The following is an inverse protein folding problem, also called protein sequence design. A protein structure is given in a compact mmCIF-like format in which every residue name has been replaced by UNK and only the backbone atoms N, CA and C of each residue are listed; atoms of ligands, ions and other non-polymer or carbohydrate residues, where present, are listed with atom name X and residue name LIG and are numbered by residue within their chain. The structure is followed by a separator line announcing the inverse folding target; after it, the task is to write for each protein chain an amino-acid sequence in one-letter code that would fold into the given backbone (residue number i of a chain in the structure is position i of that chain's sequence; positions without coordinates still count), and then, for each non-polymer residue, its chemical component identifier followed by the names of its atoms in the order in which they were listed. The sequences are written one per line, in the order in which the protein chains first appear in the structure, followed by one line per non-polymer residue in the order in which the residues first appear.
data_IF_879606642881
#
_entry.id   IF_879606642881
#
_cell.length_a   1.000
_cell.length_b   1.000
_cell.length_c   1.000
_cell.angle_alpha   90.00
_cell.angle_beta   90.00
_cell.angle_gamma   90.00
#
_symmetry.space_group_name_H-M   'P 1'
#
loop_
_entity.id
_entity.type
_entity.pdbx_description
1 polymer ?
#
# COMPACT_ATOMS: atom_id res chain seq x y z
N UNK A 1 -11.79 -13.26 -69.08
CA UNK A 1 -11.09 -11.98 -68.64
C UNK A 1 -11.45 -11.48 -67.58
N UNK A 2 -10.64 -10.82 -67.04
CA UNK A 2 -10.69 -10.12 -65.76
C UNK A 2 -10.05 -10.86 -64.36
N UNK A 3 -8.96 -10.18 -63.98
CA UNK A 3 -8.07 -10.77 -62.78
C UNK A 3 -8.69 -9.87 -61.85
N UNK A 4 -8.75 -10.34 -60.45
CA UNK A 4 -8.77 -9.69 -59.16
C UNK A 4 -7.72 -10.21 -58.44
N UNK A 5 -6.87 -9.10 -58.52
CA UNK A 5 -5.50 -9.58 -56.97
C UNK A 5 -6.06 -9.39 -55.64
N UNK A 6 -5.69 -10.45 -55.18
CA UNK A 6 -5.96 -10.40 -53.50
C UNK A 6 -4.23 -10.26 -53.01
N UNK A 7 -4.64 -8.81 -52.39
CA UNK A 7 -3.10 -8.60 -51.58
C UNK A 7 -3.34 -9.51 -50.46
N UNK A 8 -2.24 -10.09 -50.44
CA UNK A 8 -1.37 -10.84 -49.34
C UNK A 8 -0.78 -9.81 -48.57
N UNK A 9 -1.57 -9.36 -47.32
CA UNK A 9 -1.04 -8.55 -46.07
C UNK A 9 -0.11 -9.71 -45.24
N UNK A 10 0.99 -9.42 -45.82
CA UNK A 10 2.17 -10.17 -44.70
C UNK A 10 1.81 -9.68 -43.05
N UNK A 11 1.28 -10.06 -42.26
CA UNK A 11 1.44 -9.79 -41.00
C UNK A 11 2.89 -10.19 -40.39
N UNK A 12 3.59 -9.24 -40.30
CA UNK A 12 5.02 -9.55 -39.23
C UNK A 12 4.79 -9.68 -38.13
N UNK A 13 5.15 -11.21 -37.28
CA UNK A 13 4.97 -11.04 -36.03
C UNK A 13 6.34 -10.08 -34.95
N UNK A 14 5.98 -10.04 -34.14
CA UNK A 14 6.77 -9.80 -33.23
C UNK A 14 8.00 -10.38 -32.91
N UNK A 15 9.49 -10.46 -33.10
CA UNK A 15 10.17 -11.56 -32.44
C UNK A 15 10.51 -11.41 -30.75
N UNK A 16 10.39 -12.71 -31.06
CA UNK A 16 10.26 -12.64 -29.50
C UNK A 16 11.42 -13.49 -28.76
N UNK A 17 12.16 -12.42 -28.01
CA UNK A 17 13.61 -12.86 -27.87
C UNK A 17 13.64 -13.39 -25.86
N UNK A 18 13.95 -14.55 -26.13
CA UNK A 18 13.99 -15.32 -25.01
C UNK A 18 15.77 -15.37 -24.57
N UNK A 19 15.50 -15.19 -22.88
CA UNK A 19 16.69 -15.01 -22.38
C UNK A 19 17.43 -16.69 -21.86
N UNK A 20 18.62 -16.71 -21.72
CA UNK A 20 18.92 -18.29 -21.13
C UNK A 20 18.29 -19.10 -20.31
N UNK A 21 17.47 -18.85 -19.69
CA UNK A 21 16.05 -19.22 -18.76
C UNK A 21 14.65 -19.25 -18.78
N UNK A 22 14.41 -18.92 -19.93
CA UNK A 22 13.37 -19.28 -20.77
C UNK A 22 11.72 -18.99 -19.94
N UNK A 23 12.57 -17.59 -19.23
CA UNK A 23 11.24 -17.02 -18.85
C UNK A 23 10.37 -16.07 -20.42
N UNK A 24 9.31 -16.37 -20.54
CA UNK A 24 8.73 -14.86 -21.94
C UNK A 24 8.70 -14.19 -21.06
N UNK A 25 9.14 -12.65 -21.98
CA UNK A 25 8.79 -11.59 -21.18
C UNK A 25 7.81 -11.35 -22.35
N UNK A 26 6.67 -11.16 -21.63
CA UNK A 26 5.64 -10.44 -21.86
C UNK A 26 5.68 -8.72 -22.18
N UNK A 27 5.87 -8.29 -23.70
CA UNK A 27 5.47 -6.96 -24.25
C UNK A 27 4.10 -6.73 -24.26
N UNK A 28 3.55 -6.32 -23.71
CA UNK A 28 2.20 -5.32 -23.71
C UNK A 28 2.02 -4.21 -24.21
N UNK A 29 1.95 -4.26 -25.28
CA UNK A 29 1.31 -3.04 -26.05
C UNK A 29 0.04 -2.40 -25.08
N UNK A 30 0.45 -1.71 -24.43
CA UNK A 30 -0.80 -0.40 -23.66
C UNK A 30 -0.79 0.42 -24.81
N UNK A 31 -1.62 1.21 -25.61
CA UNK A 31 -1.79 2.37 -25.86
C UNK A 31 -2.49 3.37 -25.31
N UNK A 32 -1.44 3.60 -23.73
CA UNK A 32 -2.24 4.79 -23.52
C UNK A 32 -1.31 5.77 -23.56
N UNK A 33 -1.28 6.99 -24.39
CA UNK A 33 -0.47 8.13 -24.47
C UNK A 33 -0.74 9.09 -22.67
N UNK A 34 0.50 8.87 -22.17
CA UNK A 34 0.49 9.48 -20.72
C UNK A 34 1.23 11.11 -21.28
N UNK A 35 0.68 12.11 -20.40
CA UNK A 35 1.00 13.50 -20.56
C UNK A 35 2.77 13.73 -20.82
N UNK A 36 3.54 13.85 -22.23
CA UNK A 36 4.27 13.87 -22.43
C UNK A 36 5.12 14.90 -21.81
N UNK A 37 6.28 14.91 -21.17
CA UNK A 37 7.15 15.00 -20.28
C UNK A 37 7.41 16.73 -21.50
N UNK A 38 8.23 18.20 -20.91
CA UNK A 38 7.74 18.41 -22.07
C UNK A 38 8.88 18.23 -23.27
N UNK A 39 8.60 18.25 -24.36
CA UNK A 39 9.35 17.72 -25.76
C UNK A 39 10.85 18.41 -25.66
N UNK A 40 10.65 19.67 -25.35
CA UNK A 40 12.26 20.44 -25.54
C UNK A 40 13.05 19.76 -24.76
N UNK A 41 12.86 18.82 -23.27
CA UNK A 41 14.21 18.11 -22.68
C UNK A 41 14.78 17.12 -23.25
N UNK A 42 13.95 16.35 -24.07
CA UNK A 42 13.95 15.04 -24.31
C UNK A 42 15.01 15.22 -25.48
N UNK A 43 14.84 16.16 -26.28
CA UNK A 43 15.36 16.90 -27.41
C UNK A 43 16.48 17.35 -27.51
N UNK A 44 16.59 18.00 -26.30
CA UNK A 44 18.15 18.85 -25.85
C UNK A 44 19.10 17.75 -25.48
N UNK A 45 18.61 16.33 -24.78
CA UNK A 45 19.51 15.38 -24.34
C UNK A 45 20.25 14.98 -25.69
N UNK A 46 18.74 14.43 -26.66
CA UNK A 46 19.17 13.73 -27.82
C UNK A 46 20.15 14.36 -28.46
N UNK A 47 19.89 15.81 -28.72
CA UNK A 47 20.60 16.66 -29.36
C UNK A 47 22.34 16.43 -28.84
N UNK A 48 22.41 16.34 -27.59
CA UNK A 48 23.47 16.75 -27.27
C UNK A 48 24.77 15.04 -27.76
N UNK A 49 24.20 14.00 -27.65
CA UNK A 49 24.56 12.75 -28.32
C UNK A 49 24.61 12.73 -29.67
N UNK A 50 23.65 13.43 -30.59
CA UNK A 50 23.63 13.33 -32.01
C UNK A 50 24.44 14.94 -32.55
N UNK A 51 25.45 15.09 -32.58
CA UNK A 51 26.31 16.21 -33.36
C UNK A 51 25.88 16.70 -34.51
N UNK A 52 25.48 15.68 -35.05
CA UNK A 52 25.87 15.61 -36.31
C UNK A 52 24.26 15.71 -37.34
N UNK A 53 23.25 16.05 -36.12
CA UNK A 53 21.93 15.94 -36.44
C UNK A 53 21.61 15.08 -37.18
N UNK A 54 22.13 13.76 -37.42
CA UNK A 54 21.83 12.95 -38.07
C UNK A 54 19.90 12.30 -37.77
N UNK A 55 19.69 12.32 -36.51
CA UNK A 55 18.32 12.16 -36.25
C UNK A 55 18.50 10.79 -35.49
N UNK A 56 19.69 9.74 -35.37
CA UNK A 56 20.09 8.88 -34.78
C UNK A 56 21.07 9.00 -34.06
N UNK A 57 21.02 8.28 -32.60
CA UNK A 57 22.35 7.99 -31.82
C UNK A 57 22.98 7.01 -31.74
N UNK A 58 24.01 6.21 -32.05
CA UNK A 58 24.53 4.38 -32.11
C UNK A 58 24.57 4.18 -30.97
N UNK A 59 24.31 2.92 -30.63
CA UNK A 59 23.92 1.87 -29.21
C UNK A 59 25.47 2.09 -28.82
N UNK A 60 26.68 2.52 -29.10
CA UNK A 60 28.16 2.99 -28.04
C UNK A 60 27.75 4.51 -27.59
N UNK A 61 27.22 5.33 -28.63
CA UNK A 61 26.58 7.08 -27.73
C UNK A 61 25.45 6.61 -26.82
N UNK A 62 24.76 5.69 -27.19
CA UNK A 62 23.59 5.79 -25.97
C UNK A 62 24.29 4.58 -24.90
N UNK A 63 24.67 4.20 -24.86
CA UNK A 63 26.07 3.65 -23.74
C UNK A 63 26.22 4.45 -22.55
N UNK A 64 27.05 5.09 -23.46
CA UNK A 64 27.90 6.56 -22.91
C UNK A 64 26.79 7.38 -22.57
N UNK A 65 25.65 7.91 -23.24
CA UNK A 65 24.73 8.57 -22.14
C UNK A 65 24.13 7.77 -20.84
N UNK A 66 23.58 6.58 -21.05
CA UNK A 66 23.10 5.89 -19.89
C UNK A 66 24.10 6.25 -18.77
N UNK A 67 25.24 5.39 -19.05
CA UNK A 67 26.73 5.80 -18.19
C UNK A 67 27.05 7.48 -17.54
N UNK A 68 26.90 8.13 -18.69
CA UNK A 68 27.04 9.84 -18.02
C UNK A 68 25.69 10.30 -16.76
N UNK A 69 24.68 9.19 -17.17
CA UNK A 69 23.24 9.63 -16.51
C UNK A 69 22.66 8.66 -15.31
N UNK A 70 23.06 7.48 -15.41
CA UNK A 70 22.98 6.57 -14.72
C UNK A 70 23.98 6.06 -14.19
N UNK A 71 24.23 6.36 -12.88
CA UNK A 71 25.83 5.42 -12.16
C UNK A 71 25.03 4.00 -12.29
N UNK A 72 26.20 3.48 -12.61
CA UNK A 72 26.53 1.67 -12.88
C UNK A 72 24.99 1.10 -12.77
N UNK A 73 24.33 1.32 -13.53
CA UNK A 73 23.38 -0.58 -14.50
C UNK A 73 24.28 -1.59 -14.62
N UNK A 74 23.87 -2.71 -13.99
CA UNK A 74 23.96 -3.87 -14.14
C UNK A 74 24.35 -3.94 -15.58
N UNK A 75 25.03 -4.77 -15.96
CA UNK A 75 25.31 -4.95 -17.58
C UNK A 75 24.29 -5.33 -18.07
N UNK A 76 23.66 -6.24 -17.51
CA UNK A 76 22.53 -7.21 -18.01
C UNK A 76 20.99 -5.84 -18.34
N UNK A 77 21.17 -4.77 -17.67
CA UNK A 77 20.13 -3.85 -17.56
C UNK A 77 20.47 -3.25 -18.61
N UNK A 78 21.77 -2.76 -19.06
CA UNK A 78 22.16 -1.94 -19.93
C UNK A 78 22.19 -2.71 -21.74
N UNK A 79 22.04 -4.28 -21.29
CA UNK A 79 22.01 -4.65 -22.77
C UNK A 79 20.55 -5.04 -23.03
N UNK A 80 19.30 -4.82 -21.82
CA UNK A 80 18.12 -5.09 -22.21
C UNK A 80 17.98 -3.42 -22.41
N UNK A 81 18.13 -2.45 -22.19
CA UNK A 81 17.62 -0.98 -22.11
C UNK A 81 18.22 -1.08 -23.79
N UNK A 82 19.51 -1.17 -24.30
CA UNK A 82 19.95 -1.42 -25.59
C UNK A 82 19.30 -2.53 -26.61
N UNK A 83 18.91 -2.95 -26.19
CA UNK A 83 17.92 -4.57 -27.41
C UNK A 83 16.33 -3.00 -27.47
N UNK A 84 16.19 -2.70 -25.93
CA UNK A 84 14.76 -2.20 -26.39
C UNK A 84 14.34 -0.90 -26.83
N UNK A 85 16.04 0.15 -27.21
CA UNK A 85 16.11 0.47 -28.09
C UNK A 85 16.19 0.73 -29.07
N UNK A 86 16.95 -0.24 -29.69
CA UNK A 86 17.33 -1.07 -30.90
C UNK A 86 16.56 -1.86 -31.10
N UNK A 87 15.44 -1.58 -31.77
CA UNK A 87 14.04 -2.83 -31.58
C UNK A 87 14.40 -3.34 -33.40
N UNK A 88 15.25 -2.73 -34.43
CA UNK A 88 15.67 -2.96 -35.68
C UNK A 88 16.76 -4.01 -35.84
N UNK A 89 17.85 -3.94 -34.21
CA UNK A 89 18.98 -4.47 -34.50
C UNK A 89 19.93 -3.65 -35.47
N UNK A 90 19.73 -2.51 -35.69
CA UNK A 90 20.64 -1.97 -36.53
C UNK A 90 22.02 -1.22 -35.86
N UNK A 91 21.82 -1.04 -35.04
CA UNK A 91 22.69 -0.21 -34.05
C UNK A 91 22.55 1.20 -34.33
N UNK A 92 21.17 1.05 -34.02
CA UNK A 92 21.09 3.09 -34.39
C UNK A 92 19.70 3.10 -33.40
N UNK A 93 19.55 4.47 -32.90
CA UNK A 93 18.13 4.21 -31.86
C UNK A 93 18.00 5.97 -32.77
N UNK A 94 16.56 5.72 -33.13
CA UNK A 94 16.14 7.21 -33.35
C UNK A 94 15.64 7.78 -32.66
N UNK A 95 15.48 9.11 -32.71
CA UNK A 95 14.47 9.96 -31.69
C UNK A 95 13.16 9.15 -31.02
N UNK A 96 12.56 9.04 -31.81
CA UNK A 96 11.38 8.36 -31.77
C UNK A 96 11.41 7.21 -30.61
N UNK A 97 12.54 5.69 -30.96
CA UNK A 97 12.53 5.60 -30.39
C UNK A 97 13.11 5.44 -28.94
N UNK A 98 13.99 6.38 -28.91
CA UNK A 98 14.41 7.19 -27.31
C UNK A 98 13.26 7.67 -26.64
N UNK A 99 12.42 8.55 -27.56
CA UNK A 99 11.51 9.43 -26.49
C UNK A 99 10.31 8.07 -26.25
N UNK A 100 10.07 6.82 -26.79
CA UNK A 100 9.46 5.92 -26.55
C UNK A 100 9.83 4.89 -25.23
N UNK A 101 11.41 5.02 -25.52
CA UNK A 101 11.76 4.35 -24.10
C UNK A 101 11.56 5.21 -23.07
N UNK A 102 12.05 6.40 -22.97
CA UNK A 102 11.89 7.59 -22.23
C UNK A 102 10.42 7.93 -21.50
N UNK A 103 9.53 7.63 -22.60
CA UNK A 103 7.89 8.16 -21.75
C UNK A 103 7.18 6.79 -21.11
N UNK A 104 8.19 5.38 -21.50
CA UNK A 104 7.49 3.98 -21.30
C UNK A 104 7.85 4.07 -19.69
N UNK A 105 6.03 3.80 -19.18
CA UNK A 105 6.19 3.35 -18.01
C UNK A 105 7.11 2.43 -17.17
N UNK A 106 7.62 1.57 -17.63
CA UNK A 106 8.65 0.26 -17.36
C UNK A 106 9.84 1.45 -17.40
N UNK A 107 10.42 2.15 -17.79
CA UNK A 107 11.53 2.92 -17.67
C UNK A 107 11.14 4.17 -16.38
N UNK A 108 10.37 4.13 -15.84
CA UNK A 108 10.19 5.28 -14.97
C UNK A 108 11.33 5.49 -13.93
N UNK A 109 11.58 4.11 -13.42
CA UNK A 109 12.77 4.29 -12.32
C UNK A 109 14.01 4.71 -13.30
N UNK A 110 14.23 4.29 -14.70
CA UNK A 110 15.60 4.59 -15.16
C UNK A 110 15.22 6.39 -15.63
N UNK A 111 14.27 6.80 -16.16
CA UNK A 111 13.78 8.30 -16.21
C UNK A 111 14.37 9.10 -15.09
N UNK A 112 13.32 8.63 -13.59
CA UNK A 112 14.36 8.79 -12.37
C UNK A 112 15.55 9.12 -12.17
N UNK A 113 16.78 8.11 -12.48
CA UNK A 113 18.24 7.98 -12.11
C UNK A 113 18.20 8.99 -13.08
N UNK A 114 17.53 8.95 -14.64
CA UNK A 114 18.78 9.99 -15.30
C UNK A 114 18.18 11.41 -15.10
N UNK A 115 17.03 11.86 -14.43
CA UNK A 115 16.73 12.79 -13.95
C UNK A 115 17.14 13.59 -12.86
N UNK A 116 17.26 12.79 -12.26
CA UNK A 116 17.29 12.73 -10.07
C UNK A 116 19.09 12.66 -10.74
N UNK A 117 19.92 13.46 -11.24
CA UNK A 117 21.36 13.33 -11.18
C UNK A 117 22.07 12.53 -9.84
N UNK A 118 22.10 11.05 -10.33
CA UNK A 118 23.34 10.51 -9.10
C UNK A 118 22.65 9.65 -7.56
N UNK A 119 21.62 9.01 -7.92
CA UNK A 119 21.66 8.33 -6.63
C UNK A 119 22.53 7.50 -7.17
N UNK A 120 23.31 6.85 -6.70
CA UNK A 120 24.16 5.58 -6.97
C UNK A 120 23.68 4.28 -6.51
N UNK A 121 22.59 3.80 -7.79
CA UNK A 121 21.93 2.19 -7.34
C UNK A 121 23.34 1.64 -7.24
N UNK A 122 24.28 1.00 -6.63
CA UNK A 122 25.24 0.17 -6.45
C UNK A 122 24.52 -1.32 -6.87
N UNK A 123 25.51 -1.65 -7.71
CA UNK A 123 25.24 -2.84 -8.88
C UNK A 123 25.42 -3.94 -7.59
N UNK A 124 24.74 -4.69 -6.89
CA UNK A 124 24.85 -5.77 -6.44
C UNK A 124 23.68 -6.95 -7.38
N UNK A 125 24.30 -7.81 -8.34
CA UNK A 125 23.95 -8.58 -8.86
C UNK A 125 23.07 -9.47 -7.48
N UNK A 126 21.94 -10.00 -7.55
CA UNK A 126 21.36 -10.30 -6.16
C UNK A 126 22.24 -11.88 -5.87
N UNK A 127 23.37 -11.18 -5.08
CA UNK A 127 24.27 -11.85 -4.22
C UNK A 127 23.04 -13.34 -3.97
N UNK A 128 23.46 -14.12 -4.16
CA UNK A 128 22.83 -16.01 -3.19
C UNK A 128 22.37 -15.36 -1.87
N UNK A 129 21.53 -16.31 -1.12
CA UNK A 129 21.12 -16.02 -0.23
C UNK A 129 22.29 -16.09 1.03
N UNK A 130 23.20 -16.63 1.29
CA UNK A 130 23.97 -17.08 1.49
C UNK A 130 25.28 -15.73 2.42
N UNK A 131 24.96 -14.74 1.14
CA UNK A 131 26.21 -13.62 1.83
C UNK A 131 24.53 -11.99 2.30
N UNK A 132 24.01 -12.53 2.57
CA UNK A 132 23.42 -11.22 2.89
C UNK A 132 22.86 -11.34 4.53
N UNK A 133 23.04 -10.11 4.84
CA UNK A 133 22.86 -9.50 6.20
C UNK A 133 21.67 -9.72 6.50
N UNK A 134 21.24 -9.82 8.26
CA UNK A 134 19.90 -10.11 8.41
C UNK A 134 18.95 -8.96 7.97
N UNK A 135 19.36 -7.90 7.71
CA UNK A 135 18.10 -6.59 7.74
C UNK A 135 18.52 -6.82 6.08
N UNK A 136 19.51 -7.25 4.95
CA UNK A 136 19.38 -7.17 3.70
C UNK A 136 18.59 -8.44 3.45
N UNK A 137 18.31 -9.69 4.65
CA UNK A 137 17.30 -10.50 4.06
C UNK A 137 15.86 -10.08 4.38
N UNK A 138 15.93 -9.66 5.40
CA UNK A 138 14.15 -9.11 5.99
C UNK A 138 13.83 -8.31 4.88
N UNK A 139 14.74 -7.22 4.17
CA UNK A 139 14.13 -6.16 3.18
C UNK A 139 13.86 -7.02 1.68
N UNK A 140 14.83 -8.15 1.64
CA UNK A 140 14.08 -8.79 0.18
C UNK A 140 13.08 -9.43 0.52
N UNK A 141 13.06 -9.75 2.08
CA UNK A 141 11.40 -10.82 2.34
C UNK A 141 10.00 -10.15 1.91
N UNK A 142 10.55 -8.44 2.80
CA UNK A 142 9.31 -7.42 2.67
C UNK A 142 8.85 -6.93 1.64
N UNK A 143 9.84 -7.31 0.63
CA UNK A 143 9.99 -6.62 -1.09
C UNK A 143 9.10 -8.02 -1.95
N UNK A 144 9.56 -9.04 -1.92
CA UNK A 144 8.69 -10.11 -2.05
C UNK A 144 7.49 -10.51 -1.67
N UNK A 145 7.03 -10.28 -0.20
CA UNK A 145 5.68 -9.66 -0.06
C UNK A 145 4.72 -8.95 -0.61
N UNK A 146 5.05 -7.79 -0.67
CA UNK A 146 4.26 -6.49 -0.72
C UNK A 146 4.50 -6.20 -2.28
N UNK A 147 5.54 -6.48 -2.88
CA UNK A 147 5.90 -5.67 -5.11
C UNK A 147 5.54 -6.78 -5.81
N UNK A 148 4.49 -6.95 -6.50
CA UNK A 148 4.04 -7.99 -7.48
C UNK A 148 5.50 -7.79 -8.34
N UNK A 149 5.82 -6.10 -9.04
CA UNK A 149 6.71 -6.88 -10.19
C UNK A 149 8.33 -6.77 -9.51
N UNK A 150 8.51 -8.03 -10.89
CA UNK A 150 10.57 -8.31 -10.13
C UNK A 150 11.12 -6.51 -10.45
N UNK A 151 10.69 -5.60 -11.33
CA UNK A 151 11.64 -4.49 -11.35
C UNK A 151 11.21 -4.11 -10.42
N UNK A 152 10.31 -3.80 -9.37
CA UNK A 152 10.17 -3.21 -8.64
C UNK A 152 10.79 -3.17 -7.05
N UNK A 153 10.78 -5.16 -7.05
CA UNK A 153 11.51 -5.79 -5.87
C UNK A 153 13.13 -5.06 -6.02
N UNK A 154 13.85 -5.52 -7.56
CA UNK A 154 15.02 -5.40 -7.60
C UNK A 154 14.83 -3.78 -6.91
N UNK A 155 14.48 -2.54 -7.97
CA UNK A 155 14.38 -1.33 -7.16
C UNK A 155 14.18 -1.01 -5.84
N UNK A 156 13.09 -1.33 -5.17
CA UNK A 156 13.14 -1.61 -3.50
C UNK A 156 14.48 -2.10 -2.94
N UNK A 157 14.79 -3.24 -3.10
CA UNK A 157 16.15 -4.13 -2.74
C UNK A 157 17.57 -3.31 -2.90
N UNK A 158 17.59 -2.35 -3.62
CA UNK A 158 18.83 -1.58 -4.18
C UNK A 158 18.73 -0.36 -3.31
N UNK A 159 17.35 0.84 -3.36
CA UNK A 159 17.50 1.54 -2.56
C UNK A 159 16.95 1.73 -1.66
N UNK A 160 16.54 0.68 -0.47
CA UNK A 160 15.85 0.72 0.23
C UNK A 160 17.54 0.49 1.62
N UNK A 161 17.78 1.24 2.40
CA UNK A 161 18.91 1.60 3.39
C UNK A 161 18.40 1.26 4.97
N UNK A 162 17.20 0.59 5.30
CA UNK A 162 16.53 1.12 6.57
C UNK A 162 16.39 2.36 7.18
N UNK A 163 16.53 3.02 6.38
CA UNK A 163 16.45 4.57 6.80
C UNK A 163 15.47 5.46 5.97
N UNK A 164 14.30 5.95 6.27
CA UNK A 164 13.84 5.60 7.57
C UNK A 164 13.22 4.78 8.23
N UNK A 165 13.22 3.78 9.30
CA UNK A 165 12.55 3.24 9.90
C UNK A 165 11.56 2.82 9.96
N UNK A 166 10.74 1.92 10.01
CA UNK A 166 9.45 2.00 9.98
C UNK A 166 8.45 2.60 11.10
N UNK A 167 8.80 4.37 11.35
CA UNK A 167 8.39 4.44 12.78
C UNK A 167 6.86 4.82 13.24
N UNK A 168 6.18 4.56 11.89
CA UNK A 168 4.65 5.34 12.37
C UNK A 168 3.85 4.54 13.42
N UNK A 169 4.18 2.91 12.70
CA UNK A 169 3.00 1.68 13.65
C UNK A 169 3.85 1.34 14.55
N UNK A 170 5.18 1.38 14.78
CA UNK A 170 6.18 1.44 15.91
C UNK A 170 5.99 2.23 16.98
N UNK A 171 5.53 3.24 16.49
CA UNK A 171 5.08 4.64 17.54
C UNK A 171 3.67 4.14 18.12
N UNK A 172 2.71 4.19 17.10
CA UNK A 172 1.52 3.55 17.09
C UNK A 172 1.43 2.59 18.50
N UNK A 173 2.03 1.31 18.04
CA UNK A 173 1.81 0.41 19.12
C UNK A 173 2.87 0.35 20.18
N UNK A 174 3.59 1.20 20.53
CA UNK A 174 3.88 1.63 21.81
C UNK A 174 3.29 2.76 22.24
N UNK A 175 2.71 4.01 22.11
CA UNK A 175 1.60 4.44 22.38
C UNK A 175 0.75 3.58 22.85
N UNK A 176 -0.07 2.81 22.32
CA UNK A 176 -1.21 1.34 22.51
C UNK A 176 -1.09 0.72 23.86
N UNK A 177 0.70 0.48 24.09
CA UNK A 177 0.62 -0.44 25.16
C UNK A 177 1.18 0.28 26.38
N UNK A 178 1.86 1.38 26.07
CA UNK A 178 1.84 2.78 26.83
C UNK A 178 0.89 3.41 28.22
N UNK A 179 -0.32 3.56 26.89
CA UNK A 179 -1.88 3.71 27.51
C UNK A 179 -2.47 2.21 28.11
N UNK A 180 -2.66 1.09 27.88
CA UNK A 180 -2.40 -0.23 28.48
C UNK A 180 -2.38 -0.81 29.73
N UNK A 181 -0.91 -0.31 29.79
CA UNK A 181 -0.19 -0.43 31.05
C UNK A 181 -0.52 0.84 32.10
N UNK A 182 -0.73 2.14 31.72
CA UNK A 182 -1.15 3.36 32.45
C UNK A 182 -2.56 2.91 32.84
N UNK A 183 -3.59 2.25 32.05
CA UNK A 183 -5.10 1.59 33.11
C UNK A 183 -5.09 0.34 33.88
N UNK A 184 -3.70 -0.32 33.08
CA UNK A 184 -3.52 -1.34 33.94
C UNK A 184 -3.59 -1.16 35.50
N UNK A 185 -2.41 -0.01 35.75
CA UNK A 185 -2.35 0.40 37.00
C UNK A 185 -3.15 0.98 37.70
N UNK A 186 -4.30 1.85 36.82
CA UNK A 186 -4.91 2.68 37.15
C UNK A 186 -6.59 1.66 37.76
N UNK A 187 -6.95 1.12 37.00
CA UNK A 187 -8.09 -0.28 37.16
C UNK A 187 -7.59 -1.29 38.13
N UNK A 188 -6.37 -1.74 38.52
CA UNK A 188 -5.86 -2.87 39.03
C UNK A 188 -6.36 -4.25 38.30
N UNK A 189 -6.96 -3.73 36.59
CA UNK A 189 -6.75 -4.88 35.80
C UNK A 189 -5.92 -4.85 34.44
N UNK A 190 -5.73 -6.48 34.47
CA UNK A 190 -4.85 -6.34 33.63
C UNK A 190 -5.66 -7.27 31.89
N UNK A 191 -6.60 -8.55 32.41
CA UNK A 191 -6.60 -9.33 31.53
C UNK A 191 -8.20 -8.54 30.81
N UNK A 192 -8.71 -8.44 31.35
CA UNK A 192 -10.09 -7.77 30.94
C UNK A 192 -10.31 -6.00 31.35
N UNK A 193 -9.75 -5.20 31.16
CA UNK A 193 -10.24 -3.85 31.54
C UNK A 193 -11.35 -3.00 31.35
N UNK A 194 -11.85 -3.55 30.24
CA UNK A 194 -12.97 -3.38 29.82
C UNK A 194 -14.28 -3.47 30.66
N UNK A 195 -14.17 -4.31 31.68
CA UNK A 195 -15.24 -4.86 32.96
C UNK A 195 -15.24 -4.35 33.91
N UNK A 196 -14.03 -3.24 33.96
CA UNK A 196 -14.75 -2.05 35.35
C UNK A 196 -14.80 -0.95 35.01
N UNK A 197 -16.08 -0.64 35.80
CA UNK A 197 -16.55 0.63 35.75
C UNK A 197 -16.15 1.86 35.25
N UNK A 198 -14.89 2.24 35.61
CA UNK A 198 -14.10 3.57 35.63
C UNK A 198 -13.81 3.40 33.77
N UNK A 199 -13.91 2.23 32.95
CA UNK A 199 -12.93 2.01 31.80
C UNK A 199 -13.06 2.78 30.86
N UNK A 200 -14.54 2.99 30.89
CA UNK A 200 -14.92 4.00 29.87
C UNK A 200 -15.68 5.53 30.08
N UNK A 201 -15.14 6.00 31.54
CA UNK A 201 -15.08 7.25 31.98
C UNK A 201 -14.03 7.81 31.57
N UNK A 202 -12.99 7.34 30.99
CA UNK A 202 -11.79 7.64 30.59
C UNK A 202 -12.12 8.64 29.09
N UNK A 203 -10.63 9.77 29.08
CA UNK A 203 -11.53 10.75 27.91
C UNK A 203 -11.23 9.89 26.62
N UNK A 204 -10.66 8.84 26.17
CA UNK A 204 -9.94 8.08 24.80
C UNK A 204 -11.04 7.18 24.67
N UNK A 205 -11.67 6.51 25.35
CA UNK A 205 -12.64 5.72 24.73
C UNK A 205 -13.86 6.56 23.98
N UNK A 206 -14.39 5.83 22.34
CA UNK A 206 -15.72 6.36 21.90
C UNK A 206 -17.13 5.69 23.12
N UNK A 207 -17.69 6.62 23.35
CA UNK A 207 -18.76 6.66 23.93
C UNK A 207 -20.31 7.58 23.35
N UNK A 208 -21.58 6.93 22.51
CA UNK A 208 -22.41 7.27 22.35
C UNK A 208 -22.98 8.73 22.54
N UNK A 209 -22.89 8.53 24.36
CA UNK A 209 -23.33 9.85 24.99
C UNK A 209 -22.20 10.86 25.10
N UNK A 210 -21.25 10.95 24.78
CA UNK A 210 -19.92 11.56 24.93
C UNK A 210 -19.54 12.03 23.04
N UNK A 211 -20.39 11.46 22.29
CA UNK A 211 -20.17 12.00 20.51
C UNK A 211 -19.99 13.22 20.31
N UNK A 212 -20.68 14.20 21.16
CA UNK A 212 -20.28 15.63 20.85
C UNK A 212 -18.35 15.67 21.06
N UNK A 213 -18.02 14.73 21.66
CA UNK A 213 -16.92 15.24 21.84
C UNK A 213 -15.91 14.64 20.21
N UNK A 214 -15.44 15.22 19.31
CA UNK A 214 -14.79 14.81 18.41
C UNK A 214 -13.39 14.04 18.35
N UNK A 215 -12.64 13.98 19.29
CA UNK A 215 -11.23 13.02 19.26
C UNK A 215 -11.97 12.15 19.86
N UNK A 216 -13.16 11.59 20.48
CA UNK A 216 -13.12 10.37 20.63
C UNK A 216 -13.22 9.50 19.68
N UNK A 217 -13.70 9.65 18.37
CA UNK A 217 -13.72 8.97 17.11
C UNK A 217 -12.35 8.57 16.62
N UNK A 218 -11.01 8.64 16.92
CA UNK A 218 -9.60 9.14 16.74
C UNK A 218 -9.35 8.13 17.81
N UNK A 219 -9.12 8.94 19.37
CA UNK A 219 -8.44 8.45 20.35
C UNK A 219 -8.69 6.83 20.82
N UNK A 220 -10.16 6.46 20.68
CA UNK A 220 -10.69 5.27 20.94
C UNK A 220 -9.25 3.92 20.31
N UNK A 221 -8.29 4.21 19.65
CA UNK A 221 -7.18 3.23 19.14
C UNK A 221 -6.54 2.80 19.78
N UNK A 222 -6.31 3.57 21.07
CA UNK A 222 -5.07 3.70 22.32
C UNK A 222 -5.96 2.67 23.40
N UNK A 223 -7.04 2.65 23.37
CA UNK A 223 -7.75 2.07 24.36
C UNK A 223 -8.11 0.56 23.87
N UNK A 224 -7.84 -0.80 24.74
CA UNK A 224 -7.51 -2.11 24.73
C UNK A 224 -8.54 -2.45 25.66
N UNK A 225 -9.81 -3.58 24.91
CA UNK A 225 -10.47 -4.41 26.40
C UNK A 225 -10.02 -4.90 27.14
N UNK A 226 -8.68 -5.69 26.73
CA UNK A 226 -7.96 -6.65 28.06
C UNK A 226 -6.19 -6.83 26.81
N UNK A 227 -6.13 -7.84 27.59
CA UNK A 227 -4.82 -8.21 27.12
C UNK A 227 -4.88 -8.91 25.51
N UNK A 228 -5.70 -9.45 25.71
CA UNK A 228 -5.80 -10.30 24.38
C UNK A 228 -6.42 -9.90 23.00
N UNK A 229 -6.98 -8.90 23.45
CA UNK A 229 -7.73 -7.72 22.45
C UNK A 229 -6.27 -6.86 22.18
N UNK A 230 -5.63 -6.13 22.92
CA UNK A 230 -4.10 -5.67 22.76
C UNK A 230 -3.21 -6.42 21.99
N UNK A 231 -3.14 -7.61 22.34
CA UNK A 231 -2.05 -8.91 21.71
C UNK A 231 -2.29 -9.11 20.42
N UNK A 232 -3.46 -9.50 19.57
CA UNK A 232 -4.20 -9.37 18.79
C UNK A 232 -4.04 -8.27 17.36
N UNK A 233 -4.51 -6.92 17.89
CA UNK A 233 -4.55 -6.12 17.30
C UNK A 233 -3.00 -5.82 17.31
N UNK A 234 -1.75 -5.94 18.11
CA UNK A 234 -0.73 -5.69 18.10
C UNK A 234 0.25 -6.47 16.90
N UNK A 235 -0.27 -7.94 17.20
CA UNK A 235 0.27 -8.64 15.97
C UNK A 235 0.30 -8.93 14.89
N UNK A 236 -1.33 -8.24 14.57
CA UNK A 236 -1.63 -8.05 13.43
C UNK A 236 -0.91 -6.88 12.76
N UNK A 237 -1.25 -5.95 13.46
CA UNK A 237 -0.45 -4.13 13.10
C UNK A 237 0.89 -4.40 12.97
N UNK A 238 1.54 -5.02 13.27
CA UNK A 238 3.16 -5.19 13.35
C UNK A 238 3.61 -6.32 12.26
N UNK A 239 2.87 -7.42 11.96
CA UNK A 239 3.02 -8.21 10.90
C UNK A 239 2.84 -7.86 9.48
N UNK A 240 1.61 -6.93 9.64
CA UNK A 240 1.30 -6.45 8.38
C UNK A 240 1.79 -4.46 8.47
N UNK A 241 1.56 -4.08 9.32
CA UNK A 241 1.42 -2.49 9.08
C UNK A 241 2.96 -2.17 8.57
N UNK A 242 4.11 -2.85 9.66
CA UNK A 242 5.60 -3.21 9.48
C UNK A 242 5.95 -2.82 7.50
N UNK A 243 5.79 -3.97 7.28
CA UNK A 243 6.11 -4.52 6.32
C UNK A 243 5.63 -3.40 4.59
N UNK A 244 4.40 -2.95 5.07
CA UNK A 244 3.64 -2.14 4.26
C UNK A 244 4.17 -0.39 4.23
N UNK A 245 4.41 -0.09 5.91
CA UNK A 245 5.03 1.36 6.08
C UNK A 245 6.73 1.29 5.46
N UNK A 246 7.18 0.47 5.43
CA UNK A 246 8.62 -0.13 4.82
C UNK A 246 8.62 0.22 3.36
N UNK A 247 7.17 -0.62 2.60
CA UNK A 247 7.49 -0.32 1.12
C UNK A 247 7.23 0.96 0.97
N UNK A 248 5.66 1.19 1.50
CA UNK A 248 4.82 2.68 1.05
C UNK A 248 5.06 4.37 1.50
N UNK A 249 5.94 3.63 2.75
CA UNK A 249 6.13 4.89 3.59
C UNK A 249 4.95 5.28 4.99
N UNK A 250 5.35 6.23 5.61
CA UNK A 250 4.81 6.68 6.95
C UNK A 250 3.41 7.20 6.28
N UNK A 251 3.79 8.28 5.46
CA UNK A 251 2.77 8.82 4.95
C UNK A 251 1.35 8.34 4.52
N UNK A 252 1.54 7.52 3.42
CA UNK A 252 0.46 6.54 2.83
C UNK A 252 0.05 5.75 3.77
N UNK A 253 0.25 5.10 4.61
CA UNK A 253 -0.01 3.87 5.22
C UNK A 253 -0.72 4.89 6.07
N UNK A 254 -0.04 5.67 7.17
CA UNK A 254 -0.86 6.74 7.99
C UNK A 254 -1.90 6.94 7.57
N UNK A 255 -2.37 7.35 6.26
CA UNK A 255 -3.89 7.78 5.68
C UNK A 255 -4.99 6.39 5.70
N UNK A 256 -4.21 5.91 5.63
CA UNK A 256 -5.03 4.12 5.47
C UNK A 256 -5.27 4.42 6.63
N UNK A 257 -4.58 3.55 7.60
CA UNK A 257 -5.05 3.63 9.07
C UNK A 257 -5.54 4.50 9.69
N UNK A 258 -5.27 5.56 9.57
CA UNK A 258 -6.23 6.92 10.45
C UNK A 258 -7.64 6.88 9.96
N UNK A 259 -7.91 6.90 8.51
CA UNK A 259 -8.93 6.55 7.42
C UNK A 259 -10.21 5.30 8.18
N UNK A 260 -9.24 4.81 8.13
CA UNK A 260 -9.73 3.13 8.70
C UNK A 260 -10.19 3.39 10.40
N UNK A 261 -9.76 3.87 11.48
CA UNK A 261 -9.78 4.19 12.50
C UNK A 261 -11.30 5.16 12.36
N UNK A 262 -11.05 6.32 11.64
CA UNK A 262 -12.52 7.13 11.53
C UNK A 262 -13.53 6.25 11.25
N UNK A 263 -13.40 5.96 9.94
CA UNK A 263 -14.59 5.10 9.39
C UNK A 263 -15.14 4.50 10.67
N UNK A 264 -14.11 3.06 11.02
CA UNK A 264 -14.55 2.77 11.93
C UNK A 264 -15.81 3.18 13.14
N UNK A 265 -15.06 3.99 14.02
CA UNK A 265 -16.15 4.66 14.75
C UNK A 265 -17.20 5.45 14.45
N UNK A 266 -17.10 6.00 13.27
CA UNK A 266 -18.02 6.69 12.34
C UNK A 266 -19.61 6.20 11.82
N UNK A 267 -18.57 4.36 11.34
CA UNK A 267 -19.72 3.32 10.94
C UNK A 267 -20.65 3.07 12.32
N UNK A 268 -19.83 2.62 13.33
CA UNK A 268 -20.45 2.34 14.52
C UNK A 268 -21.47 3.25 14.87
N UNK A 269 -21.13 4.72 15.13
CA UNK A 269 -22.02 5.84 15.09
C UNK A 269 -23.45 5.81 14.49
N UNK A 270 -23.48 5.70 13.16
CA UNK A 270 -24.59 5.05 12.09
C UNK A 270 -25.29 3.99 12.36
N UNK A 271 -24.25 2.85 12.33
CA UNK A 271 -25.08 1.65 12.63
C UNK A 271 -25.27 0.77 13.54
N UNK A 272 -24.92 1.49 14.61
CA UNK A 272 -24.98 0.73 16.10
C UNK A 272 -24.55 1.78 17.03
N UNK A 273 -25.35 2.47 17.01
CA UNK A 273 -25.76 3.77 17.61
C UNK A 273 -25.73 3.57 19.84
N UNK A 274 -25.81 2.50 19.80
CA UNK A 274 -25.75 2.27 20.96
C UNK A 274 -24.04 1.67 21.77
N UNK A 275 -23.46 1.18 20.86
CA UNK A 275 -22.29 0.68 21.24
C UNK A 275 -21.05 1.55 21.31
N UNK A 276 -20.39 1.53 22.82
CA UNK A 276 -18.82 1.37 22.84
C UNK A 276 -18.07 1.72 21.80
N UNK A 277 -16.69 2.51 21.67
CA UNK A 277 -15.62 1.43 21.06
C UNK A 277 -14.28 1.60 21.31
N UNK A 278 -13.68 0.31 21.01
CA UNK A 278 -12.26 0.88 21.80
C UNK A 278 -11.51 -0.46 20.68
N UNK A 279 -10.05 0.00 20.66
CA UNK A 279 -9.25 -0.66 19.83
C UNK A 279 -8.57 0.00 18.70
N UNK A 280 -7.38 -0.59 18.26
CA UNK A 280 -7.05 0.18 17.26
C UNK A 280 -7.47 -0.80 15.36
N UNK A 281 -8.81 -2.16 16.16
CA UNK A 281 -8.96 -2.61 14.80
C UNK A 281 -9.60 -2.11 13.87
N UNK A 282 -9.93 -1.10 13.67
CA UNK A 282 -10.98 -0.39 12.27
C UNK A 282 -9.26 -0.13 12.01
N UNK A 283 -8.43 0.41 11.65
CA UNK A 283 -7.12 0.91 11.42
C UNK A 283 -6.24 -0.50 10.69
N UNK A 284 -6.20 -1.54 11.99
CA UNK A 284 -5.76 -2.77 11.89
C UNK A 284 -6.51 -3.53 10.19
N UNK A 285 -7.72 -3.34 10.61
CA UNK A 285 -8.61 -3.96 9.65
C UNK A 285 -8.60 -3.36 8.22
N UNK A 286 -8.68 -2.14 8.06
CA UNK A 286 -7.66 -1.47 6.73
C UNK A 286 -6.74 -2.02 5.92
N UNK A 287 -5.70 -1.83 6.97
CA UNK A 287 -4.36 -2.07 6.42
C UNK A 287 -4.19 -3.79 6.32
N UNK A 288 -4.72 -4.59 6.69
CA UNK A 288 -4.57 -6.28 6.61
C UNK A 288 -5.80 -6.15 4.98
N UNK A 289 -7.00 -5.56 5.17
CA UNK A 289 -8.14 -5.97 4.28
C UNK A 289 -7.06 -5.22 2.84
N UNK A 290 -6.55 -4.10 2.47
CA UNK A 290 -5.78 -3.76 1.52
C UNK A 290 -4.94 -4.70 1.08
N UNK A 291 -3.69 -5.00 2.17
CA UNK A 291 -2.78 -6.05 1.80
C UNK A 291 -3.53 -7.46 0.83
N UNK A 292 -4.50 -8.14 1.93
CA UNK A 292 -4.65 -9.03 1.15
C UNK A 292 -5.67 -8.93 -0.39
N UNK A 293 -6.05 -8.08 -0.49
CA UNK A 293 -7.01 -7.13 -2.12
C UNK A 293 -5.39 -7.38 -2.77
N UNK A 294 -4.52 -6.47 -2.44
CA UNK A 294 -3.06 -6.69 -3.16
C UNK A 294 -2.74 -7.87 -3.63
N UNK A 295 -2.50 -8.54 -2.52
CA UNK A 295 -1.82 -9.97 -2.92
C UNK A 295 -2.63 -10.54 -4.23
N UNK A 296 -4.10 -10.76 -3.65
CA UNK A 296 -5.26 -11.15 -4.36
C UNK A 296 -4.82 -10.65 -6.05
N UNK A 297 -4.89 -9.60 -6.49
CA UNK A 297 -5.28 -8.94 -7.40
C UNK A 297 -3.78 -8.58 -7.99
N UNK A 298 -3.00 -9.61 -7.25
CA UNK A 298 -1.24 -9.67 -7.91
C UNK A 298 -1.05 -10.94 -7.29
N UNK A 299 -1.34 -11.81 -7.77
CA UNK A 299 -1.46 -13.36 -7.19
C UNK A 299 -0.24 -13.92 -8.11
N UNK A 300 -0.28 -13.59 -9.44
CA UNK A 300 0.46 -14.48 -10.36
C UNK A 300 2.05 -13.51 -10.29
N UNK A 301 1.85 -12.33 -9.54
CA UNK A 301 3.35 -11.81 -9.56
C UNK A 301 4.30 -12.06 -8.49
N UNK A 302 3.71 -12.17 -7.45
CA UNK A 302 3.79 -12.31 -5.79
C UNK A 302 4.55 -13.75 -5.80
N UNK A 303 6.28 -13.53 -5.86
CA UNK A 303 7.09 -15.28 -5.45
C UNK A 303 7.54 -15.11 -4.16
N UNK A 304 6.44 -15.28 -3.45
CA UNK A 304 6.43 -15.82 -1.97
C UNK A 304 5.83 -16.65 -1.83
N UNK A 305 7.16 -17.72 -0.15
CA UNK A 305 6.83 -19.40 -0.54
C UNK A 305 6.04 -19.17 0.97
N UNK A 306 5.87 -17.97 1.81
CA UNK A 306 4.81 -17.97 3.07
C UNK A 306 3.98 -16.97 2.92
N UNK A 307 3.41 -16.22 1.24
CA UNK A 307 2.76 -15.51 1.17
C UNK A 307 1.09 -16.13 1.86
N UNK A 308 0.88 -17.72 1.42
CA UNK A 308 -0.06 -18.33 1.58
C UNK A 308 0.00 -18.39 3.32
N UNK A 309 1.26 -18.57 4.02
CA UNK A 309 1.23 -18.70 5.56
C UNK A 309 0.22 -17.81 6.44
N UNK A 310 1.27 -16.40 5.47
CA UNK A 310 0.76 -15.31 6.31
C UNK A 310 -0.54 -14.60 6.14
N UNK A 311 -1.03 -15.07 4.60
CA UNK A 311 -2.36 -14.52 4.47
C UNK A 311 -3.50 -15.61 5.12
N UNK A 312 -3.31 -17.14 5.27
CA UNK A 312 -4.13 -17.84 6.06
C UNK A 312 -3.79 -17.27 8.00
N UNK A 313 -2.80 -16.72 8.23
CA UNK A 313 -2.88 -16.22 9.78
C UNK A 313 -3.41 -15.05 9.52
N UNK A 314 -2.86 -13.76 8.97
CA UNK A 314 -3.69 -12.71 8.92
C UNK A 314 -5.92 -13.14 9.67
N UNK A 315 -6.01 -14.28 8.12
CA UNK A 315 -7.21 -14.17 7.73
C UNK A 315 -8.09 -14.81 9.08
N UNK A 316 -7.17 -15.94 9.29
CA UNK A 316 -7.48 -17.05 10.83
C UNK A 316 -7.89 -15.43 11.69
N UNK A 317 -6.66 -14.89 12.47
CA UNK A 317 -7.08 -13.93 12.85
C UNK A 317 -7.99 -13.03 13.48
N UNK A 318 -8.18 -12.08 11.56
CA UNK A 318 -8.95 -11.29 11.59
C UNK A 318 -10.38 -12.20 11.55
N UNK A 319 -10.84 -13.51 11.60
CA UNK A 319 -11.73 -14.00 11.55
C UNK A 319 -12.44 -14.18 12.85
N UNK A 320 -11.48 -14.48 13.91
CA UNK A 320 -11.32 -15.10 15.25
C UNK A 320 -11.69 -13.72 16.34
N UNK A 321 -11.18 -12.84 15.99
CA UNK A 321 -11.89 -11.22 16.24
C UNK A 321 -12.81 -11.14 16.17
N UNK A 322 -13.13 -10.86 14.60
CA UNK A 322 -14.45 -10.67 14.19
C UNK A 322 -16.00 -11.48 14.81
N UNK A 323 -15.26 -12.88 14.70
CA UNK A 323 -16.25 -14.06 15.16
C UNK A 323 -16.34 -13.68 16.40
N UNK A 324 -15.39 -13.53 18.00
CA UNK A 324 -15.53 -13.33 18.63
C UNK A 324 -16.62 -11.54 19.15
N UNK A 325 -16.44 -10.79 18.58
CA UNK A 325 -17.00 -9.67 18.93
C UNK A 325 -18.24 -9.89 18.11
N UNK A 326 -19.00 -10.24 17.03
CA UNK A 326 -19.85 -10.82 16.90
C UNK A 326 -20.79 -11.80 17.77
N UNK A 327 -20.30 -13.02 18.46
CA UNK A 327 -20.39 -13.26 19.36
C UNK A 327 -20.78 -12.52 20.71
N UNK A 328 -19.99 -11.98 21.05
CA UNK A 328 -19.92 -11.02 22.14
C UNK A 328 -21.25 -9.86 22.45
N UNK A 329 -21.62 -9.46 20.93
CA UNK A 329 -22.42 -8.70 20.56
C UNK A 329 -23.79 -9.28 20.96
N UNK A 330 -24.13 -10.52 20.43
CA UNK A 330 -25.51 -11.12 20.59
C UNK A 330 -25.42 -11.86 21.81
N UNK A 331 -24.19 -12.54 22.33
CA UNK A 331 -23.82 -13.51 23.91
C UNK A 331 -23.32 -12.50 24.86
N UNK A 332 -23.64 -11.56 25.25
CA UNK A 332 -22.81 -10.93 26.08
C UNK A 332 -22.75 -11.82 27.97
N UNK A 333 -21.82 -11.74 27.91
CA UNK A 333 -21.33 -12.25 29.56
C UNK A 333 -22.01 -11.60 30.35
N UNK A 334 -22.93 -12.53 31.22
CA UNK A 334 -23.77 -12.24 32.61
C UNK A 334 -22.84 -11.37 33.44
N UNK A 335 -21.74 -12.03 33.79
CA UNK A 335 -20.47 -11.87 35.09
C UNK A 335 -19.27 -11.53 34.02
N UNK A 336 -18.55 -10.97 34.82
CA UNK A 336 -18.61 -9.49 35.16
C UNK A 336 -19.51 -8.99 33.68
N UNK A 337 -19.86 -8.19 33.73
CA UNK A 337 -21.05 -7.41 33.13
C UNK A 337 -20.37 -6.04 31.68
N UNK A 338 -20.05 -6.60 30.88
CA UNK A 338 -19.18 -5.76 29.62
C UNK A 338 -19.89 -5.10 28.65
N UNK A 339 -19.60 -3.88 28.38
CA UNK A 339 -19.96 -3.13 26.98
C UNK A 339 -20.11 -4.28 26.17
N UNK A 340 -21.06 -4.37 25.13
CA UNK A 340 -21.38 -5.06 24.07
C UNK A 340 -20.30 -4.51 23.04
N UNK A 341 -19.65 -4.72 22.44
CA UNK A 341 -18.49 -4.90 21.17
C UNK A 341 -19.21 -4.37 20.14
N UNK A 342 -19.00 -3.73 19.39
CA UNK A 342 -19.33 -3.40 17.90
C UNK A 342 -18.26 -4.12 16.94
N UNK A 343 -19.01 -5.26 16.01
CA UNK A 343 -17.92 -5.70 14.98
C UNK A 343 -18.20 -4.73 13.89
N UNK A 344 -19.20 -3.76 13.59
CA UNK A 344 -19.25 -2.32 12.46
C UNK A 344 -18.16 -1.66 12.51
N UNK A 345 -17.11 -1.87 13.35
CA UNK A 345 -16.28 -0.92 13.39
C UNK A 345 -15.13 -1.80 11.87
N UNK A 346 -14.94 -3.07 12.42
CA UNK A 346 -14.58 -3.82 12.02
C UNK A 346 -15.05 -3.76 10.39
N UNK A 347 -15.64 -3.47 9.94
CA UNK A 347 -16.38 -3.62 8.45
C UNK A 347 -16.04 -2.26 7.72
N UNK A 348 -16.03 -0.77 8.55
CA UNK A 348 -15.49 0.40 8.56
C UNK A 348 -14.20 0.13 7.90
N UNK A 349 -13.02 -0.86 9.07
CA UNK A 349 -11.65 -0.45 8.51
C UNK A 349 -11.64 -1.28 7.45
N UNK A 350 -12.40 -2.59 6.88
CA UNK A 350 -12.87 -3.91 5.72
C UNK A 350 -12.95 -2.56 4.35
N UNK A 351 -13.89 -1.60 4.47
CA UNK A 351 -14.95 -0.36 3.34
C UNK A 351 -13.25 0.30 2.96
N UNK A 352 -12.60 0.77 4.33
CA UNK A 352 -11.17 1.68 3.62
C UNK A 352 -9.93 0.94 3.11
N UNK A 353 -9.92 -0.35 3.41
CA UNK A 353 -9.50 -1.02 3.04
C UNK A 353 -9.09 -1.78 1.58
N UNK A 354 -10.22 -1.93 0.89
CA UNK A 354 -10.63 -2.58 -0.14
C UNK A 354 -10.97 -1.12 -1.15
N UNK A 355 -10.88 0.02 -0.68
CA UNK A 355 -11.19 1.23 -1.69
C UNK A 355 -9.48 2.11 -1.53
N UNK A 356 -9.86 2.72 -0.65
CA UNK A 356 -8.58 3.90 -1.04
C UNK A 356 -7.11 3.07 -0.42
N UNK A 357 -7.47 1.76 0.84
CA UNK A 357 -6.36 1.37 0.73
C UNK A 357 -5.40 0.92 -0.49
N UNK A 358 -6.68 0.18 -1.04
CA UNK A 358 -5.95 -0.57 -2.54
C UNK A 358 -5.06 0.31 -3.32
N UNK A 359 -5.90 1.03 -3.82
CA UNK A 359 -5.52 2.07 -4.55
C UNK A 359 -3.92 2.62 -4.05
N UNK A 360 -3.80 2.97 -2.80
CA UNK A 360 -2.69 3.63 -2.18
C UNK A 360 -1.11 2.59 -2.39
N UNK A 361 -1.46 1.21 -2.20
CA UNK A 361 -0.89 -0.08 -2.10
C UNK A 361 -0.22 -0.72 -3.60
N UNK A 362 -1.53 0.29 -4.78
CA UNK A 362 -1.31 -0.87 -5.94
C UNK A 362 -0.45 0.08 -6.85
N UNK A 363 0.12 1.51 -6.52
CA UNK A 363 0.67 2.14 -7.31
C UNK A 363 1.93 2.46 -6.59
N UNK A 364 3.19 1.91 -6.53
CA UNK A 364 4.13 2.04 -5.63
C UNK A 364 5.12 3.13 -5.57
N UNK A 365 5.19 3.57 -7.20
CA UNK A 365 6.30 4.34 -7.46
C UNK A 365 5.42 5.82 -7.76
N UNK A 366 4.34 6.06 -7.99
CA UNK A 366 3.11 7.31 -8.59
C UNK A 366 2.99 7.83 -6.95
N UNK A 367 2.83 9.39 -7.69
CA UNK A 367 2.49 9.84 -6.66
C UNK A 367 0.97 10.21 -6.37
N UNK A 368 0.11 9.79 -5.52
CA UNK A 368 -0.86 9.59 -4.98
C UNK A 368 -1.81 10.74 -5.55
N UNK A 369 -1.08 11.85 -5.55
CA UNK A 369 -2.29 13.29 -6.45
C UNK A 369 -2.16 13.02 -7.75
N UNK A 370 -1.56 12.21 -8.71
CA UNK A 370 -1.92 11.77 -10.07
C UNK A 370 -2.24 10.66 -10.16
N UNK A 371 -2.95 9.98 -9.53
CA UNK A 371 -4.12 8.64 -9.31
C UNK A 371 -5.16 9.26 -9.21
N UNK A 372 -6.57 9.26 -10.43
CA UNK A 372 -7.59 9.31 -10.76
C UNK A 372 -8.51 9.13 -9.73
N UNK A 373 -8.16 7.88 -9.49
CA UNK A 373 -9.28 6.52 -8.43
C UNK A 373 -8.68 6.79 -6.81
N UNK A 374 -7.77 7.41 -6.48
CA UNK A 374 -7.27 8.01 -5.55
C UNK A 374 -8.30 9.42 -5.02
N UNK A 375 -8.70 10.17 -5.52
CA UNK A 375 -9.60 11.06 -5.61
C UNK A 375 -11.04 11.04 -5.67
N UNK A 376 -11.39 10.16 -6.49
CA UNK A 376 -12.65 9.31 -5.99
C UNK A 376 -12.77 8.58 -5.34
N UNK A 377 -12.11 7.20 -4.90
CA UNK A 377 -12.31 7.12 -3.18
C UNK A 377 -11.96 7.86 -2.12
N UNK A 378 -10.91 9.10 -2.40
CA UNK A 378 -11.15 10.41 -1.26
C UNK A 378 -12.31 11.02 -1.05
N UNK A 379 -12.94 11.03 -2.50
CA UNK A 379 -14.17 12.16 -2.58
C UNK A 379 -15.05 11.07 -1.58
N UNK A 380 -15.53 10.16 -2.04
CA UNK A 380 -16.68 9.17 -1.95
C UNK A 380 -16.41 8.90 0.23
N UNK A 381 -14.90 8.73 0.45
CA UNK A 381 -14.83 8.68 1.95
C UNK A 381 -14.78 9.72 2.59
N UNK A 382 -14.72 11.18 1.90
CA UNK A 382 -15.22 12.70 2.35
C UNK A 382 -16.91 12.37 2.77
N UNK A 383 -17.18 12.19 1.77
CA UNK A 383 -18.85 12.08 1.17
C UNK A 383 -18.89 11.61 2.84
N UNK A 384 -18.87 10.12 2.66
CA UNK A 384 -19.33 9.28 3.76
C UNK A 384 -19.23 10.22 5.54
N UNK A 385 -17.95 10.74 5.64
CA UNK A 385 -17.59 11.01 6.98
C UNK A 385 -18.39 12.77 7.07
N UNK A 386 -18.90 13.17 6.08
CA UNK A 386 -19.70 14.17 6.06
C UNK A 386 -20.95 14.08 6.58
N UNK A 387 -21.55 12.35 5.81
CA UNK A 387 -23.05 12.14 6.09
C UNK A 387 -22.83 11.58 7.40
N UNK A 388 -22.13 11.21 8.28
CA UNK A 388 -21.92 10.30 9.23
C UNK A 388 -21.82 11.26 10.33
N UNK A 389 -21.44 12.68 10.01
CA UNK A 389 -21.28 13.69 11.04
C UNK A 389 -22.69 14.50 11.08
N UNK A 390 -23.13 14.79 10.16
CA UNK A 390 -24.61 15.22 10.15
C UNK A 390 -25.98 14.25 10.38
N UNK A 391 -25.53 12.72 10.56
CA UNK A 391 -26.15 12.28 10.99
C UNK A 391 -26.02 11.72 12.72
N UNK A 392 -24.84 11.77 13.23
CA UNK A 392 -24.22 11.69 14.75
C UNK A 392 -25.36 13.39 15.24
N UNK A 393 -25.32 14.62 14.22
CA UNK A 393 -25.85 15.80 15.03
C UNK A 393 -27.36 15.67 15.00
N UNK A 394 -27.80 15.24 14.04
CA UNK A 394 -29.53 15.16 13.53
C UNK A 394 -30.35 13.88 14.18
N UNK A 395 -29.77 12.68 13.53
CA UNK A 395 -30.71 11.59 13.61
C UNK A 395 -30.66 10.99 14.90
N UNK A 396 -30.16 11.26 16.11
CA UNK A 396 -30.16 10.85 17.31
C UNK A 396 -31.09 11.28 17.68
N UNK A 397 -31.44 12.75 18.25
CA UNK A 397 -32.35 13.17 18.09
C UNK A 397 -33.90 12.81 17.63
N UNK A 398 -33.66 13.13 16.59
CA UNK A 398 -34.73 12.74 15.49
C UNK A 398 -35.68 11.23 16.04
N UNK A 399 -34.17 10.29 16.15
CA UNK A 399 -35.16 8.89 16.09
C UNK A 399 -35.41 8.52 17.54
N UNK A 400 -34.98 9.64 18.84
CA UNK A 400 -34.90 9.23 20.04
C UNK A 400 -34.39 8.04 20.59
N UNK A 401 -33.45 7.75 20.42
CA UNK A 401 -32.22 6.85 20.76
C UNK A 401 -32.34 6.72 22.17
N UNK A 402 -32.21 5.32 22.42
CA UNK A 402 -32.40 4.97 23.76
C UNK A 402 -31.11 5.13 23.82
N UNK A 403 -30.10 6.23 24.35
CA UNK A 403 -28.71 6.04 24.81
C UNK A 403 -28.21 5.06 26.10
N UNK A 404 -27.06 3.90 26.13
CA UNK A 404 -26.55 3.59 27.32
C UNK A 404 -26.16 5.04 28.40
N UNK A 405 -26.51 4.41 29.90
CA UNK A 405 -26.31 6.06 30.41
C UNK A 405 -24.96 6.38 30.20
N UNK A 406 -24.44 7.44 30.71
CA UNK A 406 -23.06 8.31 30.37
C UNK A 406 -22.04 7.40 32.04
N UNK A 407 -20.86 6.85 30.91
CA UNK A 407 -20.13 6.02 31.82
C UNK A 407 -19.64 6.53 33.18
#
# INVERSE_FOLDING_TARGET
MSDGARDVQVHSSPAVAANAEGEEIEVLESTDVLPVAPEDQWKSLFDKYDPESSGFISTERFRDLLAAHGSELDPHKLEVLLALADGNADGKICYQDFVNLMSNKRSNSFRRAILQGGRQLKGTSLKEEVGLGLSQRLVRHIAYETLPREIDRKWYFDSYTCCPPPWLILAITIAEVAVFIYYGFQLDRWVLQVSHPLFLKGPLPYHPQLRAQAWRYLTYVFMHAGIEHLGLNMAMQLLVGVPLEMVHGAVRIGLVYVCGVLAGSLAVSVADMTAPVVGSSGGVYALVSAHLANVVMNWSGMKCQFKLFRMAMALVCMSVEFGRAVWLRFYPPAFPPCPNPSFVAHLGGVAVGLTLGVVVLHNYEQRLQEQSLFWIFFCVYTLFVLCAVFWNVFAYGLLDVKLPPTP
#
